data_IF_977705018437
#
_entry.id   IF_977705018437
#
_cell.length_a   1.000
_cell.length_b   1.000
_cell.length_c   1.000
_cell.angle_alpha   90.00
_cell.angle_beta   90.00
_cell.angle_gamma   90.00
#
_symmetry.space_group_name_H-M   'P 1'
#
loop_
_entity.id
_entity.type
_entity.pdbx_description
1 polymer ?
#
# COMPACT_ATOMS: atom_id res chain seq x y z
N UNK A 1 -13.05 4.10 -19.35
CA UNK A 1 -11.99 3.02 -19.81
C UNK A 1 -12.42 3.43 -21.20
N UNK A 2 -10.94 3.23 -22.10
CA UNK A 2 -11.77 3.04 -23.45
C UNK A 2 -10.72 1.96 -24.11
N UNK A 3 -11.17 0.91 -24.77
CA UNK A 3 -10.86 -0.01 -25.40
C UNK A 3 -10.11 0.20 -26.66
N UNK A 4 -8.96 -0.60 -26.78
CA UNK A 4 -8.32 -0.78 -27.88
C UNK A 4 -7.86 -2.60 -28.49
N UNK A 5 -7.05 -2.02 -29.64
CA UNK A 5 -6.73 -3.34 -30.06
C UNK A 5 -4.98 -3.95 -29.84
N UNK A 6 -4.56 -2.81 -28.76
CA UNK A 6 -3.06 -3.12 -28.33
C UNK A 6 -3.33 -4.47 -27.57
N UNK A 7 -4.05 -5.35 -27.42
CA UNK A 7 -4.11 -6.38 -26.28
C UNK A 7 -3.17 -5.62 -24.84
N UNK A 8 -3.48 -4.78 -24.82
CA UNK A 8 -2.09 -4.44 -23.68
C UNK A 8 -3.52 -3.62 -22.61
N UNK A 9 -3.43 -3.86 -21.21
CA UNK A 9 -4.07 -2.90 -20.40
C UNK A 9 -3.37 -1.92 -19.78
N UNK A 10 -3.56 -0.68 -19.99
CA UNK A 10 -2.93 0.45 -19.42
C UNK A 10 -3.75 1.47 -18.55
N UNK A 11 -2.97 1.80 -17.44
CA UNK A 11 -3.41 2.20 -16.07
C UNK A 11 -2.83 3.99 -16.26
N UNK A 12 -3.76 4.87 -15.96
CA UNK A 12 -3.52 6.45 -15.96
C UNK A 12 -4.22 6.66 -14.72
N UNK A 13 -3.70 7.67 -14.10
CA UNK A 13 -4.23 8.38 -12.96
C UNK A 13 -4.92 9.73 -13.47
N UNK A 14 -6.03 9.45 -13.27
CA UNK A 14 -6.99 11.60 -13.57
C UNK A 14 -7.04 11.94 -12.14
N UNK A 15 -7.99 12.68 -12.55
CA UNK A 15 -8.35 13.84 -10.97
C UNK A 15 -7.94 13.36 -9.84
N UNK A 16 -7.74 13.56 -8.57
CA UNK A 16 -7.57 13.24 -7.55
C UNK A 16 -6.29 12.16 -7.03
N UNK A 17 -5.72 11.59 -8.00
CA UNK A 17 -4.99 10.35 -7.74
C UNK A 17 -3.50 11.20 -7.86
N UNK A 18 -2.62 11.25 -7.26
CA UNK A 18 -1.38 11.22 -6.36
C UNK A 18 -0.12 11.12 -7.85
N UNK A 19 0.96 12.02 -8.08
CA UNK A 19 1.57 11.44 -9.20
C UNK A 19 2.97 11.31 -8.33
N UNK A 20 3.99 10.85 -8.75
CA UNK A 20 4.95 10.22 -8.20
C UNK A 20 6.28 11.61 -8.89
N UNK A 21 6.68 12.49 -7.71
CA UNK A 21 7.66 13.32 -7.91
C UNK A 21 8.97 12.75 -7.29
N UNK A 22 9.31 11.87 -5.93
CA UNK A 22 10.29 11.58 -6.02
C UNK A 22 10.58 10.28 -6.05
N UNK A 23 11.64 9.92 -6.28
CA UNK A 23 12.56 8.53 -6.08
C UNK A 23 11.87 7.91 -4.81
N UNK A 24 12.27 6.48 -4.23
CA UNK A 24 12.11 5.74 -2.98
C UNK A 24 11.03 5.02 -2.66
N UNK A 25 9.79 5.25 -3.34
CA UNK A 25 8.29 4.94 -3.17
C UNK A 25 8.04 3.66 -3.45
N UNK A 26 9.15 2.75 -4.42
CA UNK A 26 8.82 1.68 -5.08
C UNK A 26 7.73 2.03 -6.83
N UNK A 27 7.61 3.46 -6.76
CA UNK A 27 7.30 3.14 -8.06
C UNK A 27 7.96 4.41 -9.05
N UNK A 28 7.71 4.89 -10.49
CA UNK A 28 8.62 5.43 -11.40
C UNK A 28 8.12 6.80 -10.97
N UNK A 29 9.30 7.81 -11.06
CA UNK A 29 9.13 8.99 -10.79
C UNK A 29 8.10 9.46 -12.10
N UNK A 30 6.93 10.70 -12.06
CA UNK A 30 6.16 10.62 -13.10
C UNK A 30 4.64 9.95 -12.96
N UNK A 31 4.63 8.58 -12.90
CA UNK A 31 3.67 8.04 -12.80
C UNK A 31 2.74 7.89 -11.61
N UNK A 32 1.23 7.61 -11.80
CA UNK A 32 0.35 7.55 -10.94
C UNK A 32 0.42 6.93 -9.80
N UNK A 33 0.56 7.01 -8.70
CA UNK A 33 0.78 6.86 -7.42
C UNK A 33 -0.40 5.50 -7.16
N UNK A 34 -0.36 4.06 -8.01
CA UNK A 34 -1.17 3.41 -8.04
C UNK A 34 -0.16 2.28 -7.62
N UNK A 35 -0.30 1.55 -6.62
CA UNK A 35 0.76 0.39 -6.17
C UNK A 35 0.57 -0.63 -7.13
N UNK A 36 1.50 -1.61 -7.24
CA UNK A 36 1.46 -3.57 -7.89
C UNK A 36 0.46 -3.89 -7.40
N UNK A 37 -0.34 -4.45 -6.15
CA UNK A 37 -1.11 -4.70 -6.19
C UNK A 37 -2.19 -4.51 -6.50
N UNK A 38 -2.90 -3.21 -5.88
CA UNK A 38 -4.52 -2.68 -7.14
C UNK A 38 -3.67 -2.24 -8.17
N UNK A 39 -3.28 -2.18 -9.17
CA UNK A 39 -2.79 -2.41 -10.08
C UNK A 39 -3.18 -3.86 -10.78
N UNK A 40 -2.76 -4.58 -10.44
CA UNK A 40 -2.75 -6.17 -10.78
C UNK A 40 -4.40 -6.23 -10.41
N UNK A 41 -4.98 -6.04 -9.26
CA UNK A 41 -6.07 -6.47 -9.15
C UNK A 41 -7.80 -5.81 -10.36
N UNK A 42 -7.08 -4.76 -10.60
CA UNK A 42 -7.52 -4.04 -11.87
C UNK A 42 -7.60 -4.47 -13.05
N UNK A 43 -6.22 -4.49 -13.38
CA UNK A 43 -5.71 -5.41 -14.50
C UNK A 43 -6.42 -6.57 -15.02
N UNK A 44 -6.28 -7.43 -13.90
CA UNK A 44 -7.40 -8.87 -13.37
C UNK A 44 -9.13 -8.09 -13.61
N UNK A 45 -9.32 -7.64 -13.19
CA UNK A 45 -10.60 -6.93 -13.53
C UNK A 45 -11.18 -7.01 -14.80
N UNK A 46 -10.57 -5.58 -15.12
CA UNK A 46 -10.44 -5.02 -16.64
C UNK A 46 -10.33 -6.50 -18.07
N UNK A 47 -9.49 -7.33 -17.97
CA UNK A 47 -9.32 -8.40 -18.56
C UNK A 47 -10.31 -9.67 -18.87
N UNK A 48 -11.05 -9.73 -17.25
CA UNK A 48 -12.45 -10.53 -16.97
C UNK A 48 -13.28 -9.81 -18.01
N UNK A 49 -13.39 -7.95 -17.69
CA UNK A 49 -14.38 -7.87 -18.65
C UNK A 49 -14.48 -7.65 -20.32
N UNK A 50 -13.09 -7.40 -20.84
CA UNK A 50 -12.36 -7.40 -22.00
C UNK A 50 -12.53 -8.49 -22.65
N UNK A 51 -11.89 -9.36 -22.53
CA UNK A 51 -11.31 -10.70 -22.93
C UNK A 51 -10.18 -10.56 -23.05
N UNK A 52 -9.48 -11.48 -23.23
CA UNK A 52 -7.95 -12.26 -23.35
C UNK A 52 -7.27 -11.21 -24.83
N UNK A 53 -7.69 -10.78 -25.74
CA UNK A 53 -6.93 -10.20 -26.67
C UNK A 53 -7.26 -8.67 -26.83
N UNK A 54 -8.42 -8.01 -26.67
CA UNK A 54 -8.68 -6.84 -26.87
C UNK A 54 -7.42 -5.89 -25.62
N UNK A 55 -7.82 -4.53 -25.51
CA UNK A 55 -6.73 -3.93 -24.93
C UNK A 55 -7.67 -2.61 -23.97
N UNK A 56 -6.74 -1.71 -23.31
CA UNK A 56 -7.80 -0.93 -22.56
C UNK A 56 -7.04 -0.22 -21.94
N UNK A 57 -7.16 1.50 -22.22
CA UNK A 57 -6.97 2.60 -21.35
C UNK A 57 -7.83 2.50 -20.37
N UNK A 58 -7.56 2.50 -19.06
CA UNK A 58 -8.13 2.74 -17.82
C UNK A 58 -7.50 3.99 -17.04
N UNK A 59 -8.49 4.99 -17.10
CA UNK A 59 -8.34 5.88 -16.06
C UNK A 59 -9.13 5.70 -14.69
N UNK A 60 -8.32 5.74 -13.84
CA UNK A 60 -8.41 6.12 -12.31
C UNK A 60 -8.96 7.14 -11.87
N UNK A 61 -9.63 7.64 -11.17
CA UNK A 61 -10.14 8.75 -10.48
C UNK A 61 -10.25 9.00 -9.28
N UNK A 62 -10.49 10.01 -7.96
CA UNK A 62 -10.98 10.00 -7.08
C UNK A 62 -11.46 11.46 -6.60
N UNK A 63 -12.52 12.21 -6.60
CA UNK A 63 -12.91 13.27 -6.79
C UNK A 63 -12.62 14.34 -5.98
N UNK A 64 -12.40 13.49 -4.41
CA UNK A 64 -11.89 14.26 -3.06
C UNK A 64 -10.42 14.00 -2.96
N UNK A 65 -9.63 13.23 -3.96
CA UNK A 65 -8.30 12.95 -3.71
C UNK A 65 -7.58 14.10 -3.42
N UNK A 66 -7.87 14.73 -4.44
CA UNK A 66 -6.95 16.34 -3.63
C UNK A 66 -7.05 16.55 -2.53
N UNK A 67 -8.56 16.89 -1.93
CA UNK A 67 -8.47 17.26 -1.01
C UNK A 67 -8.11 16.44 0.34
N UNK A 68 -8.66 15.40 0.53
CA UNK A 68 -8.12 13.78 1.17
C UNK A 68 -6.64 13.50 1.36
N UNK A 69 -5.76 13.59 0.32
CA UNK A 69 -4.31 14.13 0.55
C UNK A 69 -3.38 15.07 0.84
N UNK A 70 -4.50 16.30 0.98
CA UNK A 70 -3.61 16.99 2.48
C UNK A 70 -3.36 16.82 3.76
N UNK A 71 -4.64 15.52 4.25
CA UNK A 71 -4.30 14.96 5.55
C UNK A 71 -3.61 13.66 5.61
N UNK A 72 -2.99 13.66 4.65
CA UNK A 72 -1.94 12.37 4.53
C UNK A 72 -0.31 12.37 4.71
N UNK A 73 0.13 11.20 4.65
CA UNK A 73 1.95 11.76 4.49
C UNK A 73 2.29 11.44 3.08
N UNK A 74 1.36 11.68 2.13
CA UNK A 74 1.65 11.91 0.44
C UNK A 74 2.37 12.92 0.20
N UNK A 75 2.73 13.85 0.86
CA UNK A 75 3.50 15.14 -0.18
C UNK A 75 4.51 14.92 0.86
N UNK A 76 4.99 14.13 1.62
CA UNK A 76 6.21 13.97 2.46
C UNK A 76 6.89 12.83 2.12
N UNK A 77 6.15 12.08 1.02
CA UNK A 77 6.61 11.01 0.57
C UNK A 77 7.16 11.53 -1.31
N UNK A 78 6.26 12.71 -1.26
CA UNK A 78 6.83 12.84 -2.46
C UNK A 78 5.66 12.61 -3.66
N UNK A 79 4.33 12.07 -3.41
CA UNK A 79 3.30 12.16 -3.91
C UNK A 79 2.28 13.32 -3.87
N UNK A 80 2.15 14.06 -5.05
CA UNK A 80 1.52 15.34 -5.11
C UNK A 80 0.19 15.24 -5.87
N UNK A 81 -0.67 16.38 -5.71
CA UNK A 81 -2.20 16.43 -6.86
C UNK A 81 -3.29 15.21 -6.28
N UNK A 82 -2.99 14.46 -5.03
CA UNK A 82 -4.03 13.25 -4.98
C UNK A 82 -3.31 12.18 -3.89
N UNK A 83 -4.66 11.34 -3.73
CA UNK A 83 -4.06 10.02 -3.07
C UNK A 83 -3.44 9.21 -3.89
N UNK A 84 -3.16 8.09 -2.90
CA UNK A 84 -2.53 7.10 -3.34
C UNK A 84 -3.32 5.74 -3.67
N UNK A 85 -3.28 5.01 -4.20
CA UNK A 85 -4.21 3.74 -4.20
C UNK A 85 -3.16 2.68 -3.97
N UNK A 86 -3.44 1.99 -2.36
CA UNK A 86 -2.45 1.46 -1.94
C UNK A 86 -3.35 -0.16 -1.53
N UNK A 87 -3.03 -0.88 -1.20
CA UNK A 87 -2.99 -2.23 -0.11
C UNK A 87 -2.39 -3.76 -0.62
N UNK A 88 -2.48 -4.61 0.33
CA UNK A 88 -1.57 -5.75 -0.26
C UNK A 88 -3.12 -7.06 -0.25
N UNK A 89 -3.90 -6.88 0.21
CA UNK A 89 -5.01 -7.98 0.06
C UNK A 89 -6.70 -7.44 -0.75
N UNK A 90 -6.52 -6.39 -0.43
CA UNK A 90 -7.69 -5.76 -0.88
C UNK A 90 -8.95 -5.30 0.14
N UNK A 91 -8.32 -6.10 1.32
CA UNK A 91 -9.18 -5.69 2.39
C UNK A 91 -9.04 -4.93 3.11
N UNK A 92 -9.56 -3.48 3.68
CA UNK A 92 -9.33 -3.00 4.66
C UNK A 92 -9.75 -3.07 6.04
N UNK A 93 -9.38 -3.65 7.01
CA UNK A 93 -9.43 -4.15 8.58
C UNK A 93 -9.58 -2.65 8.80
N UNK A 94 -10.57 -2.21 9.65
CA UNK A 94 -10.25 -1.10 10.30
C UNK A 94 -9.81 -1.18 12.06
N UNK A 95 -8.82 -0.84 11.91
CA UNK A 95 -8.07 -0.75 13.35
C UNK A 95 -8.47 0.13 13.96
N UNK A 96 -9.51 -0.35 15.12
CA UNK A 96 -9.80 0.35 16.55
C UNK A 96 -8.27 0.35 17.59
N UNK A 97 -8.37 2.12 18.03
CA UNK A 97 -6.80 2.11 19.09
C UNK A 97 -6.94 1.08 20.00
N UNK A 98 -8.21 0.14 20.51
CA UNK A 98 -8.82 -0.68 21.84
C UNK A 98 -8.43 -1.97 21.00
N UNK A 99 -8.63 -2.37 19.83
CA UNK A 99 -8.09 -3.34 18.92
C UNK A 99 -6.73 -3.78 18.86
N UNK A 100 -5.95 -2.70 18.90
CA UNK A 100 -4.43 -2.84 18.31
C UNK A 100 -3.70 -2.67 19.60
N UNK A 101 -4.24 -1.97 21.08
CA UNK A 101 -3.75 -1.86 22.10
C UNK A 101 -3.90 -3.61 22.89
N UNK A 102 -5.05 -4.52 22.54
CA UNK A 102 -5.02 -5.25 22.61
C UNK A 102 -4.34 -6.19 21.76
N UNK A 103 -4.28 -6.28 21.17
CA UNK A 103 -3.21 -7.41 20.01
C UNK A 103 -2.07 -7.30 20.73
N UNK A 104 -1.61 -5.87 20.88
CA UNK A 104 -0.15 -5.64 21.36
C UNK A 104 -0.14 -5.91 22.61
N UNK A 105 -1.14 -6.16 23.61
CA UNK A 105 -0.74 -6.70 24.93
C UNK A 105 -1.01 -8.37 25.05
N UNK A 106 -1.55 -8.85 24.01
CA UNK A 106 -1.53 -10.42 23.89
C UNK A 106 -0.20 -10.97 23.35
N UNK A 107 0.47 -9.97 22.56
CA UNK A 107 1.99 -10.30 22.08
C UNK A 107 2.83 -10.32 23.30
N UNK A 108 2.90 -9.23 23.62
CA UNK A 108 3.44 -9.24 24.47
C UNK A 108 3.15 -9.98 25.96
N UNK A 109 2.08 -10.57 26.53
CA UNK A 109 2.39 -11.63 27.34
C UNK A 109 2.83 -12.85 26.45
N UNK A 110 2.56 -13.07 25.40
CA UNK A 110 3.13 -14.40 25.16
C UNK A 110 4.78 -14.34 25.02
N UNK A 111 5.31 -12.91 24.65
CA UNK A 111 6.55 -13.14 24.61
C UNK A 111 7.71 -12.78 26.02
N UNK A 112 6.49 -12.39 26.72
CA UNK A 112 7.08 -12.80 28.47
C UNK A 112 6.44 -13.91 28.71
N UNK A 113 5.74 -14.84 28.39
CA UNK A 113 5.97 -16.25 28.89
C UNK A 113 7.07 -16.78 28.61
N UNK A 114 7.31 -16.43 27.02
CA UNK A 114 8.67 -17.34 26.82
C UNK A 114 9.50 -16.83 27.26
N UNK A 115 9.67 -16.19 28.32
CA UNK A 115 11.22 -16.01 28.88
C UNK A 115 11.72 -14.53 28.72
N UNK A 116 10.95 -13.45 27.64
CA UNK A 116 11.68 -12.61 26.98
C UNK A 116 11.51 -11.04 27.91
N UNK A 117 12.57 -10.77 28.40
CA UNK A 117 12.76 -9.89 29.14
C UNK A 117 12.83 -8.04 28.40
N UNK A 118 12.79 -8.41 26.85
CA UNK A 118 13.56 -6.98 26.28
C UNK A 118 12.67 -7.37 24.78
N UNK A 119 12.02 -6.55 24.45
CA UNK A 119 11.52 -6.75 22.88
C UNK A 119 11.65 -4.97 22.39
N UNK A 120 11.63 -5.65 20.81
CA UNK A 120 11.83 -4.22 19.99
C UNK A 120 9.92 -4.12 18.98
N UNK A 121 9.69 -3.05 19.45
CA UNK A 121 8.57 -2.36 18.95
C UNK A 121 9.01 -1.57 17.76
N UNK A 122 8.53 -1.93 16.37
CA UNK A 122 8.47 -1.53 15.32
C UNK A 122 7.19 -1.54 14.41
N UNK A 123 6.92 0.19 13.85
CA UNK A 123 5.53 0.34 13.06
C UNK A 123 5.46 -0.70 11.81
N UNK A 124 4.80 -1.46 12.22
CA UNK A 124 3.94 -2.67 10.81
C UNK A 124 5.40 -3.21 10.14
N UNK A 125 5.03 -3.87 8.98
CA UNK A 125 5.40 -5.00 8.78
C UNK A 125 6.67 -4.32 7.34
N UNK A 126 7.11 -2.79 7.63
CA UNK A 126 8.10 -2.67 7.03
C UNK A 126 8.90 -2.91 7.87
N UNK A 127 8.94 -2.31 9.35
CA UNK A 127 9.59 -2.50 10.31
C UNK A 127 10.26 -3.66 10.90
N UNK A 128 9.15 -4.25 10.98
CA UNK A 128 9.43 -5.83 11.04
C UNK A 128 10.92 -6.70 10.23
N UNK A 129 9.96 -6.44 8.38
CA UNK A 129 11.21 -6.81 7.78
C UNK A 129 12.75 -6.04 7.87
N UNK A 130 12.84 -5.14 8.22
CA UNK A 130 13.72 -3.99 8.38
C UNK A 130 14.64 -4.92 9.52
N UNK A 131 14.22 -4.84 10.41
CA UNK A 131 15.23 -5.60 11.86
C UNK A 131 15.43 -7.25 11.27
N UNK A 132 14.45 -7.82 10.60
CA UNK A 132 15.11 -9.20 9.88
C UNK A 132 16.01 -9.31 8.89
N UNK A 133 16.32 -8.55 7.82
CA UNK A 133 16.94 -8.17 7.06
C UNK A 133 18.36 -7.55 7.68
N UNK A 134 18.11 -6.79 8.41
CA UNK A 134 19.23 -5.42 7.89
C UNK A 134 19.90 -5.40 9.65
N UNK A 135 19.36 -6.06 10.59
CA UNK A 135 19.55 -5.76 11.78
C UNK A 135 19.97 -7.05 12.82
N UNK A 136 20.12 -7.88 11.95
CA UNK A 136 20.48 -9.08 12.76
C UNK A 136 19.65 -9.24 14.26
N UNK A 137 18.50 -9.15 14.21
CA UNK A 137 18.03 -8.97 15.97
C UNK A 137 17.25 -10.39 15.48
N UNK A 138 16.92 -11.23 16.72
CA UNK A 138 16.23 -12.37 16.33
C UNK A 138 14.44 -11.71 16.06
N UNK A 139 13.79 -11.98 15.32
CA UNK A 139 12.70 -11.83 14.79
C UNK A 139 11.64 -12.45 16.11
N UNK A 140 12.06 -13.19 16.79
CA UNK A 140 11.05 -13.32 17.76
C UNK A 140 11.19 -12.60 19.29
N UNK A 141 12.23 -11.39 18.57
CA UNK A 141 12.39 -10.37 19.56
C UNK A 141 11.54 -9.26 19.15
N UNK A 142 10.97 -9.32 17.81
CA UNK A 142 9.82 -8.06 17.51
C UNK A 142 8.59 -8.25 17.85
N UNK A 143 7.73 -7.36 17.55
CA UNK A 143 6.25 -6.88 18.03
C UNK A 143 5.83 -5.67 17.23
N UNK A 144 4.75 -5.88 16.61
CA UNK A 144 4.48 -4.72 15.26
C UNK A 144 2.61 -4.58 15.68
#
# INVERSE_FOLDING_TARGET
VTLNDSGEISLQGGEGIGTVTRKGIGLPTGSPAINRTPRHTIETAVREAIGPTRGAQVEIFAPEGVLRAQKTYNARLGILGGISIIGTTGIVTPMSEESWKRSLSLELEIKRAAGLERVVLVPGNHGERFVREQMGIDPQMVVT
#
